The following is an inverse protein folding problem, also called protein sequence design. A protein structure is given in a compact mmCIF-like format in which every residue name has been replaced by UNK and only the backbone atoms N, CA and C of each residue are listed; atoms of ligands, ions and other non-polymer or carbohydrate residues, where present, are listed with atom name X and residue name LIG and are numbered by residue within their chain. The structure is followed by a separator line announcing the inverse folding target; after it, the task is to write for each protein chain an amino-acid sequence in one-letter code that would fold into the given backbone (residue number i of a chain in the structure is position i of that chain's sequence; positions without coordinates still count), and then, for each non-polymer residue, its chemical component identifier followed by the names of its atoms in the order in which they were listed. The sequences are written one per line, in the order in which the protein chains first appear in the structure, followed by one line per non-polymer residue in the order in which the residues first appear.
data_IF_168251935011
#
_entry.id   IF_168251935011
#
_cell.length_a   1.000
_cell.length_b   1.000
_cell.length_c   1.000
_cell.angle_alpha   90.00
_cell.angle_beta   90.00
_cell.angle_gamma   90.00
#
_symmetry.space_group_name_H-M   'P 1'
#
loop_
_entity.id
_entity.type
_entity.pdbx_description
1 polymer ?
#
# COMPACT_ATOMS: atom_id res chain seq x y z
N UNK A 1 -31.46 19.58 -7.05
CA UNK A 1 -30.98 19.72 -7.71
C UNK A 1 -29.58 19.31 -8.22
N UNK A 2 -28.80 18.47 -7.55
CA UNK A 2 -27.53 17.99 -7.63
C UNK A 2 -28.02 16.29 -8.45
N UNK A 3 -29.14 15.75 -7.70
CA UNK A 3 -29.59 14.52 -8.55
C UNK A 3 -30.30 14.82 -9.86
N UNK A 4 -30.80 15.90 -10.30
CA UNK A 4 -31.51 16.46 -10.93
C UNK A 4 -30.39 16.46 -12.61
N UNK A 5 -29.16 16.48 -12.15
CA UNK A 5 -28.47 16.84 -12.97
C UNK A 5 -27.54 16.14 -13.08
N UNK A 6 -27.54 14.79 -12.74
CA UNK A 6 -26.53 13.18 -12.22
C UNK A 6 -25.38 13.62 -11.73
N UNK A 7 -25.48 14.33 -10.71
CA UNK A 7 -24.21 15.17 -10.04
C UNK A 7 -23.92 14.49 -8.49
N UNK A 8 -22.68 13.64 -8.71
CA UNK A 8 -22.76 12.78 -7.29
C UNK A 8 -21.50 13.49 -6.49
N UNK A 9 -21.37 13.11 -5.43
CA UNK A 9 -19.96 13.25 -4.86
C UNK A 9 -18.75 12.37 -5.66
N UNK A 10 -18.18 12.98 -6.23
CA UNK A 10 -17.31 11.77 -6.88
C UNK A 10 -15.48 12.09 -6.31
N UNK A 11 -14.71 10.93 -5.91
CA UNK A 11 -12.84 11.27 -5.46
C UNK A 11 -12.37 10.81 -7.04
N UNK A 12 -11.58 11.60 -7.51
CA UNK A 12 -10.35 11.38 -8.84
C UNK A 12 -9.72 10.14 -8.00
N UNK A 13 -9.91 9.15 -8.71
CA UNK A 13 -8.91 7.91 -8.44
C UNK A 13 -7.76 8.68 -9.95
N UNK A 14 -6.49 7.63 -9.22
CA UNK A 14 -5.60 7.45 -10.01
C UNK A 14 -5.51 6.10 -10.63
N UNK A 15 -5.29 6.18 -12.08
CA UNK A 15 -5.11 5.15 -12.45
C UNK A 15 -3.51 4.70 -12.91
N UNK A 16 -2.86 3.52 -13.19
CA UNK A 16 -1.75 2.85 -13.94
C UNK A 16 -1.89 1.95 -14.67
N UNK A 17 -1.59 2.09 -15.98
CA UNK A 17 -1.62 1.26 -17.24
C UNK A 17 -0.34 1.33 -18.00
N UNK A 18 -0.06 -0.29 -17.62
CA UNK A 18 1.51 -0.86 -18.67
C UNK A 18 1.24 -0.69 -20.04
N UNK A 19 2.56 0.33 -20.42
CA UNK A 19 2.97 0.56 -21.69
C UNK A 19 3.38 -0.66 -22.42
N UNK A 20 4.10 -1.70 -21.91
CA UNK A 20 4.54 -2.88 -22.15
C UNK A 20 3.51 -4.24 -23.15
N UNK A 21 4.15 -3.87 -24.50
CA UNK A 21 4.05 -4.54 -25.48
C UNK A 21 2.93 -6.54 -25.41
N UNK A 22 4.17 -6.66 -24.72
CA UNK A 22 3.97 -8.42 -23.99
C UNK A 22 2.86 -8.11 -22.42
N UNK A 23 2.15 -7.32 -22.21
CA UNK A 23 1.23 -7.35 -21.24
C UNK A 23 0.51 -8.45 -21.08
N UNK A 24 -0.52 -8.52 -22.43
CA UNK A 24 -0.96 -9.57 -22.18
C UNK A 24 -0.62 -10.96 -21.60
N UNK A 25 0.02 -11.32 -22.55
CA UNK A 25 1.15 -11.92 -22.60
C UNK A 25 1.38 -12.59 -21.25
N UNK A 26 2.40 -11.50 -20.19
CA UNK A 26 2.40 -12.00 -18.92
C UNK A 26 1.32 -12.01 -18.39
N UNK A 27 0.52 -11.74 -18.40
CA UNK A 27 -0.72 -11.47 -17.39
C UNK A 27 -1.47 -13.02 -17.88
N UNK A 28 -2.00 -13.59 -18.88
CA UNK A 28 -1.88 -14.92 -19.14
C UNK A 28 -0.86 -15.84 -18.48
N UNK A 29 0.60 -15.98 -18.37
CA UNK A 29 1.43 -16.67 -18.21
C UNK A 29 1.32 -16.63 -16.38
N UNK A 30 1.18 -15.38 -15.89
CA UNK A 30 0.57 -15.55 -14.62
C UNK A 30 -0.54 -16.17 -13.57
N UNK A 31 -1.77 -16.02 -14.99
CA UNK A 31 -3.15 -16.78 -14.60
C UNK A 31 -2.31 -18.57 -14.92
N UNK A 32 -2.13 -19.02 -15.83
CA UNK A 32 -1.63 -20.57 -15.84
C UNK A 32 -0.65 -21.26 -14.53
N UNK A 33 0.25 -20.22 -14.52
CA UNK A 33 1.11 -20.21 -13.54
C UNK A 33 0.41 -21.00 -11.86
N UNK A 34 -0.29 -19.49 -11.90
CA UNK A 34 -1.43 -19.50 -10.66
C UNK A 34 -2.88 -20.46 -10.22
N UNK A 35 -2.95 -20.76 -11.31
CA UNK A 35 -4.30 -21.93 -11.99
C UNK A 35 -3.39 -23.44 -11.43
N UNK A 36 -2.64 -23.48 -12.06
CA UNK A 36 -1.97 -25.59 -12.19
C UNK A 36 -1.06 -25.59 -11.00
N UNK A 37 -0.24 -24.66 -10.38
CA UNK A 37 0.58 -24.76 -9.53
C UNK A 37 0.45 -24.15 -7.97
N UNK A 38 -0.70 -23.46 -7.69
CA UNK A 38 -1.22 -22.70 -6.57
C UNK A 38 -0.43 -22.90 -5.22
N UNK A 39 -0.23 -24.20 -4.90
CA UNK A 39 0.54 -24.50 -4.16
C UNK A 39 2.10 -23.93 -4.09
N UNK A 40 2.44 -23.77 -5.03
CA UNK A 40 4.10 -23.19 -5.44
C UNK A 40 4.29 -21.99 -5.53
N UNK A 41 3.09 -21.52 -5.84
CA UNK A 41 3.20 -19.86 -6.12
C UNK A 41 3.37 -18.75 -4.98
N UNK A 42 4.20 -18.17 -4.98
CA UNK A 42 4.61 -17.46 -3.58
C UNK A 42 4.54 -15.69 -4.47
N UNK A 43 3.96 -14.80 -4.01
CA UNK A 43 3.87 -13.25 -4.43
C UNK A 43 4.65 -12.62 -3.30
N UNK A 44 5.73 -11.83 -3.81
CA UNK A 44 6.96 -11.00 -2.86
C UNK A 44 6.43 -9.23 -3.64
N UNK A 45 6.21 -8.40 -2.18
CA UNK A 45 6.00 -6.92 -2.46
C UNK A 45 6.93 -6.62 -1.42
N UNK A 46 7.47 -5.39 -1.26
CA UNK A 46 8.49 -3.97 -0.40
C UNK A 46 7.55 -3.33 -0.03
N UNK A 47 6.93 -3.28 1.21
CA UNK A 47 6.58 -2.03 0.98
C UNK A 47 7.46 -1.04 1.69
N UNK A 48 7.46 0.07 1.02
CA UNK A 48 8.49 0.93 0.91
C UNK A 48 8.10 2.29 2.47
N UNK A 49 9.13 3.02 2.46
CA UNK A 49 9.51 3.40 4.46
C UNK A 49 8.14 3.83 5.01
N UNK A 50 8.38 2.80 5.90
CA UNK A 50 7.35 2.76 7.09
C UNK A 50 7.64 3.83 7.90
N UNK A 51 6.99 5.46 7.34
CA UNK A 51 7.36 6.14 7.74
C UNK A 51 5.89 6.66 9.02
N UNK A 52 6.67 6.20 10.34
CA UNK A 52 5.58 6.67 11.66
C UNK A 52 5.86 8.29 11.54
N UNK A 53 4.44 8.64 10.99
CA UNK A 53 4.23 10.59 10.63
C UNK A 53 3.18 10.74 11.23
N UNK A 54 3.44 11.53 12.45
CA UNK A 54 1.92 11.99 12.79
C UNK A 54 0.97 12.42 11.68
N UNK A 55 -0.30 11.89 11.57
CA UNK A 55 -1.28 12.21 10.51
C UNK A 55 -2.47 13.26 11.30
N UNK A 56 -2.76 14.17 10.66
CA UNK A 56 -4.37 14.41 10.54
C UNK A 56 -5.06 13.42 11.22
N UNK A 57 -5.58 13.78 12.60
CA UNK A 57 -6.81 13.24 13.27
C UNK A 57 -7.75 13.56 12.98
N UNK A 58 -9.35 13.00 13.98
CA UNK A 58 -10.15 13.34 13.95
C UNK A 58 -10.42 12.76 15.78
N UNK A 59 -10.69 13.81 16.70
CA UNK A 59 -10.72 14.09 18.05
C UNK A 59 -11.32 14.99 18.73
N UNK A 60 -11.95 14.81 20.13
CA UNK A 60 -12.56 15.72 21.16
C UNK A 60 -11.72 16.45 21.36
N UNK A 61 -11.99 18.09 21.26
CA UNK A 61 -11.05 18.78 21.35
C UNK A 61 -11.33 20.15 22.25
N UNK A 62 -11.39 20.76 23.65
CA UNK A 62 -11.59 21.92 23.47
C UNK A 62 -12.10 23.00 22.68
N UNK A 63 -13.25 23.69 22.58
CA UNK A 63 -13.42 24.71 22.00
C UNK A 63 -12.31 25.49 21.56
N UNK A 64 -11.90 25.76 20.56
CA UNK A 64 -11.20 26.91 19.72
C UNK A 64 -9.61 26.78 20.21
N UNK A 65 -9.95 25.21 21.07
CA UNK A 65 -8.40 24.79 21.02
C UNK A 65 -7.68 22.98 20.65
N UNK A 66 -7.50 23.04 19.26
CA UNK A 66 -7.48 21.87 18.21
C UNK A 66 -6.02 21.50 18.78
N UNK A 67 -6.09 20.09 18.40
CA UNK A 67 -4.57 19.68 18.41
C UNK A 67 -4.04 19.90 17.37
N UNK A 68 -2.53 20.06 17.48
CA UNK A 68 -1.37 20.57 16.79
C UNK A 68 -0.41 19.73 16.34
N UNK A 69 -0.10 19.33 14.82
CA UNK A 69 1.03 18.94 14.49
C UNK A 69 2.01 19.87 14.40
N UNK A 70 2.99 19.86 14.21
CA UNK A 70 4.51 20.52 13.57
C UNK A 70 4.20 20.48 12.17
N UNK A 71 4.44 21.56 11.08
CA UNK A 71 4.29 21.96 10.17
C UNK A 71 5.69 21.16 9.26
N UNK A 72 6.57 20.68 10.38
CA UNK A 72 8.19 20.51 10.05
C UNK A 72 7.89 19.22 10.79
N UNK A 73 8.36 17.67 10.05
CA UNK A 73 8.79 16.51 10.69
C UNK A 73 9.95 16.42 10.53
N UNK A 74 10.94 16.13 11.41
CA UNK A 74 12.67 15.59 11.37
C UNK A 74 12.40 14.28 11.77
N UNK A 75 12.88 13.36 10.55
CA UNK A 75 13.12 11.80 10.58
C UNK A 75 14.36 11.64 11.58
N UNK A 76 14.53 11.36 12.90
CA UNK A 76 15.65 11.34 13.23
C UNK A 76 16.15 9.11 13.13
N UNK A 77 15.66 8.35 12.70
CA UNK A 77 16.10 7.08 12.01
C UNK A 77 16.00 6.95 10.69
N UNK A 78 16.79 5.96 10.04
CA UNK A 78 16.62 5.53 8.89
C UNK A 78 15.05 4.83 8.57
N UNK A 79 15.25 4.58 6.99
CA UNK A 79 13.93 4.10 6.31
C UNK A 79 14.31 2.79 6.48
N UNK A 80 13.19 1.96 7.05
CA UNK A 80 12.77 0.76 7.58
C UNK A 80 11.85 0.57 6.07
N UNK A 81 12.20 -0.88 5.49
CA UNK A 81 11.35 -1.31 4.81
C UNK A 81 10.41 -2.83 5.31
N UNK A 82 9.01 -2.98 5.20
CA UNK A 82 8.66 -4.01 4.95
C UNK A 82 8.91 -5.16 3.90
N UNK A 83 9.22 -6.49 4.31
CA UNK A 83 9.21 -7.40 3.33
C UNK A 83 8.40 -8.11 3.37
N UNK A 84 7.43 -8.62 3.04
CA UNK A 84 5.76 -9.38 2.51
C UNK A 84 5.80 -10.71 1.51
N UNK A 85 6.09 -12.04 2.23
CA UNK A 85 5.59 -12.83 1.01
C UNK A 85 4.50 -13.71 1.37
N UNK A 86 3.93 -13.75 0.26
CA UNK A 86 2.45 -14.78 0.33
C UNK A 86 2.74 -15.51 -0.31
N UNK A 87 2.13 -16.87 0.10
CA UNK A 87 1.84 -18.51 -0.24
C UNK A 87 0.40 -17.89 -0.76
N UNK A 88 0.40 -18.46 -2.27
CA UNK A 88 -1.10 -18.14 -3.25
C UNK A 88 -1.98 -20.16 -2.16
N UNK A 89 -1.43 -20.62 -2.41
CA UNK A 89 -1.98 -22.08 -1.86
C UNK A 89 -2.22 -22.39 -0.55
N UNK A 90 -1.44 -21.95 0.19
CA UNK A 90 -1.73 -22.17 1.61
C UNK A 90 -2.30 -20.83 2.30
N UNK A 91 -2.83 -19.82 1.66
CA UNK A 91 -3.22 -18.25 2.23
C UNK A 91 -2.46 -18.25 3.17
N UNK A 92 -1.45 -17.90 3.45
CA UNK A 92 -0.78 -17.15 4.43
C UNK A 92 0.36 -16.40 3.86
N UNK A 93 0.13 -15.08 4.52
CA UNK A 93 0.73 -14.33 4.42
C UNK A 93 1.90 -13.81 5.81
N UNK A 94 3.44 -13.65 5.44
CA UNK A 94 4.77 -13.91 6.27
C UNK A 94 4.79 -12.29 6.06
N UNK A 95 5.43 -11.77 7.16
CA UNK A 95 6.06 -10.32 7.20
C UNK A 95 7.19 -9.98 8.18
N UNK A 96 8.65 -9.47 7.42
CA UNK A 96 9.56 -9.10 8.47
C UNK A 96 10.52 -7.80 7.74
N UNK A 97 10.82 -7.02 8.66
CA UNK A 97 11.84 -5.83 8.44
C UNK A 97 13.18 -7.07 8.32
N UNK A 98 13.96 -6.65 7.38
CA UNK A 98 15.50 -7.54 7.74
C UNK A 98 16.55 -6.70 9.14
N UNK A 99 16.66 -7.37 9.74
CA UNK A 99 17.33 -6.76 11.31
C UNK A 99 18.53 -6.02 10.69
N UNK A 100 18.32 -5.09 11.88
CA UNK A 100 19.18 -3.76 11.46
C UNK A 100 20.35 -3.97 10.88
N UNK A 101 20.91 -4.10 10.17
CA UNK A 101 22.50 -4.21 9.69
C UNK A 101 23.32 -3.63 10.97
N UNK A 102 23.62 -4.41 11.80
CA UNK A 102 24.66 -3.54 12.90
C UNK A 102 25.99 -2.85 11.82
N UNK A 103 26.09 -1.95 11.85
CA UNK A 103 27.45 -1.15 11.24
C UNK A 103 28.72 -2.08 12.29
#
# INVERSE_FOLDING_TARGET
MLRRNEVGWQRTRTWKESKNPEFETKLDRIEEVTSKFLSRCFEFDQFGPLSIRPHHGRGWAVQSHPDRLPATYHRTHGIRYFHGCYSLGDDQLWGGQPGAQRR
#
